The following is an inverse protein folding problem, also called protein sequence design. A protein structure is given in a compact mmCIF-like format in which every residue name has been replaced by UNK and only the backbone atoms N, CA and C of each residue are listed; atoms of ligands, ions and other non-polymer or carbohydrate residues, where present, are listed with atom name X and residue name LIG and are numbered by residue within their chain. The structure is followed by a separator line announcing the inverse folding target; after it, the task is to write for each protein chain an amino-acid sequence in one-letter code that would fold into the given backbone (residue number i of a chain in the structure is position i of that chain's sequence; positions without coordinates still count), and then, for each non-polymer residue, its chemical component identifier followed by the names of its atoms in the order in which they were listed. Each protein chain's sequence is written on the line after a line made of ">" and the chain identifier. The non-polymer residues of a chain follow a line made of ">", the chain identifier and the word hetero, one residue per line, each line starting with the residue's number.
data_IF_678753251226
#
_entry.id   IF_678753251226
#
_cell.length_a   1.000
_cell.length_b   1.000
_cell.length_c   1.000
_cell.angle_alpha   90.00
_cell.angle_beta   90.00
_cell.angle_gamma   90.00
#
_symmetry.space_group_name_H-M   'P 1'
#
loop_
_entity.id
_entity.type
_entity.pdbx_description
1 polymer ?
#
# COMPACT_ATOMS: atom_id res chain seq x y z
N UNK A 1 -19.52 -10.92 1.30
CA UNK A 1 -19.03 -10.32 -0.01
C UNK A 1 -18.60 -9.09 -0.09
N UNK A 2 -17.15 -8.48 -0.01
CA UNK A 2 -16.63 -7.02 0.19
C UNK A 2 -16.95 -6.19 -1.45
N UNK A 3 -17.87 -6.56 -1.89
CA UNK A 3 -17.87 -5.75 -3.56
C UNK A 3 -18.53 -4.54 -3.51
N UNK A 4 -19.50 -4.48 -2.41
CA UNK A 4 -20.31 -3.51 -2.12
C UNK A 4 -20.25 -2.31 -1.36
N UNK A 5 -18.36 -2.56 -0.73
CA UNK A 5 -18.07 -1.68 0.46
C UNK A 5 -17.71 -0.25 -0.13
N UNK A 6 -18.08 0.82 0.33
CA UNK A 6 -18.15 2.18 -0.28
C UNK A 6 -16.64 2.50 -0.31
N UNK A 7 -15.69 2.03 0.82
CA UNK A 7 -14.60 2.89 0.69
C UNK A 7 -13.90 1.99 0.21
N UNK A 8 -13.71 0.54 -0.19
CA UNK A 8 -12.87 -0.08 -1.27
C UNK A 8 -13.50 -0.01 -2.19
N UNK A 9 -14.40 0.57 -2.68
CA UNK A 9 -14.86 1.12 -4.11
C UNK A 9 -14.16 2.17 -4.48
N UNK A 10 -14.01 3.17 -3.61
CA UNK A 10 -13.24 4.22 -3.66
C UNK A 10 -11.83 3.99 -4.11
N UNK A 11 -10.95 3.03 -3.00
CA UNK A 11 -9.79 2.82 -3.16
C UNK A 11 -9.12 1.69 -4.57
N UNK A 12 -10.19 1.18 -5.20
CA UNK A 12 -10.50 0.59 -6.34
C UNK A 12 -10.19 1.66 -7.24
N UNK A 13 -11.33 2.33 -7.75
CA UNK A 13 -11.41 3.79 -8.01
C UNK A 13 -10.02 4.03 -8.29
N UNK A 14 -9.46 5.21 -7.39
CA UNK A 14 -8.65 6.16 -7.33
C UNK A 14 -7.14 5.06 -7.67
N UNK A 15 -7.03 3.41 -7.34
CA UNK A 15 -5.82 3.02 -7.74
C UNK A 15 -5.99 2.71 -9.28
N UNK A 16 -7.19 2.58 -10.16
CA UNK A 16 -7.67 2.33 -11.29
C UNK A 16 -7.23 3.65 -12.22
N UNK A 17 -7.23 4.85 -11.47
CA UNK A 17 -7.04 5.98 -11.85
C UNK A 17 -5.45 6.59 -12.16
N UNK A 18 -4.82 5.90 -11.28
CA UNK A 18 -3.20 5.41 -10.93
C UNK A 18 -2.81 5.08 -11.77
N UNK A 19 -3.19 4.02 -11.91
CA UNK A 19 -2.71 2.78 -13.28
C UNK A 19 -3.03 3.06 -14.63
N UNK A 20 -4.05 4.09 -14.84
CA UNK A 20 -4.20 4.81 -16.20
C UNK A 20 -2.98 5.66 -16.49
N UNK A 21 -2.98 6.32 -15.30
CA UNK A 21 -1.90 7.59 -15.46
C UNK A 21 -0.40 6.87 -15.66
N UNK A 22 -0.29 5.75 -15.34
CA UNK A 22 0.79 4.89 -15.47
C UNK A 22 0.50 3.96 -16.88
N UNK A 23 -0.13 3.99 -17.58
CA UNK A 23 -0.36 3.35 -18.84
C UNK A 23 -0.35 2.52 -18.59
N UNK A 24 -0.26 1.52 -17.53
CA UNK A 24 -0.29 0.35 -17.01
C UNK A 24 0.51 -0.06 -16.41
N UNK A 25 2.11 0.67 -17.00
CA UNK A 25 3.37 0.47 -15.96
C UNK A 25 3.73 -0.13 -14.35
N UNK A 26 3.50 -0.96 -13.89
CA UNK A 26 3.53 -1.21 -12.69
C UNK A 26 5.37 -0.72 -12.28
N UNK A 27 6.39 0.07 -12.73
CA UNK A 27 7.31 0.18 -12.29
C UNK A 27 7.06 2.19 -12.01
N UNK A 28 6.17 2.42 -12.79
CA UNK A 28 5.41 3.50 -12.77
C UNK A 28 4.62 3.91 -11.73
N UNK A 29 3.71 3.20 -11.40
CA UNK A 29 2.72 3.04 -10.34
C UNK A 29 3.37 2.63 -9.02
N UNK A 30 4.61 2.09 -9.11
CA UNK A 30 5.32 1.90 -7.70
C UNK A 30 6.64 3.60 -7.44
N UNK A 31 6.74 4.04 -8.29
CA UNK A 31 7.64 4.85 -7.90
C UNK A 31 6.41 6.14 -7.87
N UNK A 32 5.15 6.18 -8.38
CA UNK A 32 4.18 6.90 -8.39
C UNK A 32 4.02 6.97 -6.50
N UNK A 33 3.61 5.89 -6.25
CA UNK A 33 3.27 5.74 -4.79
C UNK A 33 4.12 6.43 -3.58
N UNK A 34 6.10 5.86 -4.14
CA UNK A 34 6.90 6.31 -3.36
C UNK A 34 7.03 7.76 -3.02
N UNK A 35 7.04 8.30 -4.33
CA UNK A 35 6.80 9.95 -4.49
C UNK A 35 5.56 10.30 -3.29
N UNK A 36 4.37 10.08 -3.91
CA UNK A 36 3.34 10.43 -2.61
C UNK A 36 3.85 10.29 -1.47
N UNK A 37 4.42 9.02 -1.11
CA UNK A 37 4.56 8.76 0.41
C UNK A 37 5.40 9.88 1.03
N UNK A 38 6.57 10.09 -0.15
CA UNK A 38 7.80 10.84 0.66
C UNK A 38 7.36 12.76 0.45
N UNK A 39 6.40 13.00 0.27
CA UNK A 39 5.41 14.02 -0.09
C UNK A 39 4.89 14.75 1.45
N UNK A 40 4.28 13.18 1.86
CA UNK A 40 3.45 13.21 3.51
C UNK A 40 3.99 12.19 4.50
N UNK A 41 5.32 12.72 4.82
CA UNK A 41 5.50 10.83 6.01
C UNK A 41 5.19 11.11 7.01
N UNK A 42 4.26 12.44 7.47
CA UNK A 42 3.43 12.00 8.62
C UNK A 42 2.30 11.19 9.00
N UNK A 43 2.09 10.93 7.16
CA UNK A 43 0.91 9.92 7.19
C UNK A 43 1.37 8.61 7.51
N UNK A 44 2.55 8.12 6.99
CA UNK A 44 3.30 6.83 6.87
C UNK A 44 2.70 6.20 8.44
N UNK A 45 2.64 4.91 8.60
CA UNK A 45 2.77 4.79 10.20
C UNK A 45 3.98 4.03 10.50
N UNK A 46 4.13 4.18 11.45
CA UNK A 46 5.64 4.14 12.20
C UNK A 46 5.65 2.15 12.13
N UNK A 47 7.04 2.49 11.96
CA UNK A 47 7.29 0.64 11.69
C UNK A 47 7.02 -0.23 12.86
N UNK A 48 5.72 -0.78 13.09
CA UNK A 48 5.62 -1.42 14.62
C UNK A 48 6.74 -2.16 14.35
N UNK A 49 7.70 -2.25 16.40
CA UNK A 49 8.13 -2.56 16.90
C UNK A 49 8.24 -4.02 16.96
N UNK A 50 8.58 -4.84 16.08
CA UNK A 50 8.61 -6.33 16.22
C UNK A 50 9.52 -6.47 17.04
N UNK A 51 9.15 -6.93 18.41
CA UNK A 51 10.12 -7.83 19.28
C UNK A 51 9.99 -9.16 18.77
N UNK A 52 10.68 -9.59 18.43
CA UNK A 52 11.06 -10.96 17.80
C UNK A 52 11.01 -11.52 19.17
N UNK A 53 10.42 -12.20 19.48
CA UNK A 53 10.26 -13.62 19.66
C UNK A 53 10.51 -14.83 19.23
N UNK A 54 11.69 -15.11 19.44
CA UNK A 54 12.17 -16.70 19.08
C UNK A 54 11.79 -17.55 19.62
N UNK A 55 10.77 -18.10 19.13
CA UNK A 55 10.21 -19.76 19.34
C UNK A 55 11.25 -20.49 18.67
N UNK A 56 11.97 -20.59 19.98
CA UNK A 56 12.65 -22.04 19.00
C UNK A 56 12.22 -23.09 19.48
N UNK A 57 11.91 -23.42 17.74
CA UNK A 57 11.43 -25.33 16.82
C UNK A 57 12.47 -26.37 17.68
N UNK A 58 12.56 -27.00 18.48
CA UNK A 58 13.23 -28.39 18.85
C UNK A 58 13.08 -29.07 18.02
N UNK A 59 13.80 -29.34 17.08
CA UNK A 59 13.81 -30.95 15.94
C UNK A 59 13.63 -32.11 16.62
#
# INVERSE_FOLDING_TARGET
>A
MAYDDPIVNEVRKTRELILEKCQGDMDRFFKFIREEQNKNPERLTKPAVVKKSLQKVSL
#
